data_IF_153922799937
#
_entry.id   IF_153922799937
#
_cell.length_a   1.000
_cell.length_b   1.000
_cell.length_c   1.000
_cell.angle_alpha   90.00
_cell.angle_beta   90.00
_cell.angle_gamma   90.00
#
_symmetry.space_group_name_H-M   'P 1'
#
loop_
_entity.id
_entity.type
_entity.pdbx_description
1 polymer ?
#
# COMPACT_ATOMS: atom_id res chain seq x y z
N UNK A 1 67.17 68.16 2.41
CA UNK A 1 65.78 67.71 1.51
C UNK A 1 66.51 67.08 0.67
N UNK A 2 67.70 66.68 -0.05
CA UNK A 2 68.38 65.63 -1.15
C UNK A 2 68.01 64.43 -0.60
N UNK A 3 67.86 64.02 0.24
CA UNK A 3 67.66 62.01 0.40
C UNK A 3 66.67 61.51 0.02
N UNK A 4 65.40 62.28 0.19
CA UNK A 4 63.88 61.61 0.19
C UNK A 4 63.96 62.09 -1.40
N UNK A 5 64.29 62.64 -2.40
CA UNK A 5 64.09 62.84 -4.21
C UNK A 5 64.63 61.10 -4.80
N UNK A 6 65.65 60.95 -3.58
CA UNK A 6 66.73 60.10 -4.38
C UNK A 6 66.27 58.29 -4.40
N UNK A 7 65.51 58.58 -2.89
CA UNK A 7 64.56 57.49 -2.70
C UNK A 7 63.17 57.29 -3.33
N UNK A 8 62.66 58.41 -3.46
CA UNK A 8 61.75 58.40 -4.33
C UNK A 8 61.83 57.52 -5.68
N UNK A 9 63.02 58.48 -6.17
CA UNK A 9 63.43 57.98 -7.57
C UNK A 9 63.62 56.59 -7.78
N UNK A 10 64.36 56.03 -6.69
CA UNK A 10 64.82 54.84 -6.69
C UNK A 10 63.59 53.79 -7.06
N UNK A 11 62.48 54.24 -6.11
CA UNK A 11 61.05 53.27 -6.37
C UNK A 11 60.56 53.46 -7.38
N UNK A 12 60.60 54.73 -7.98
CA UNK A 12 60.25 55.11 -9.46
C UNK A 12 60.86 54.06 -10.32
N UNK A 13 62.00 53.91 -9.99
CA UNK A 13 62.67 53.22 -11.10
C UNK A 13 62.79 51.25 -11.15
N UNK A 14 62.37 51.40 -9.65
CA UNK A 14 62.16 49.85 -9.20
C UNK A 14 61.46 48.49 -10.32
N UNK A 15 62.32 47.84 -11.19
CA UNK A 15 61.48 47.16 -11.97
C UNK A 15 60.95 45.74 -10.92
N UNK A 16 61.23 45.93 -9.80
CA UNK A 16 60.85 44.82 -9.01
C UNK A 16 59.36 44.76 -8.57
N UNK A 17 58.53 45.94 -8.60
CA UNK A 17 57.57 46.14 -8.65
C UNK A 17 56.44 45.58 -9.76
N UNK A 18 56.78 45.10 -11.07
CA UNK A 18 56.08 44.15 -11.42
C UNK A 18 56.03 42.87 -11.28
N UNK A 19 56.89 42.14 -10.21
CA UNK A 19 56.10 41.55 -9.37
C UNK A 19 55.15 41.90 -8.61
N UNK A 20 55.03 42.17 -7.38
CA UNK A 20 54.19 42.97 -7.15
C UNK A 20 52.75 43.48 -7.72
N UNK A 21 52.44 43.63 -9.13
CA UNK A 21 51.59 43.87 -10.19
C UNK A 21 51.05 42.43 -10.31
N UNK A 22 51.93 41.58 -10.80
CA UNK A 22 51.20 39.97 -11.31
C UNK A 22 50.50 39.69 -10.18
N UNK A 23 51.50 39.42 -8.93
CA UNK A 23 50.80 38.80 -7.46
C UNK A 23 49.54 39.52 -7.23
N UNK A 24 49.12 40.93 -7.40
CA UNK A 24 48.16 41.17 -7.20
C UNK A 24 46.96 40.57 -7.47
N UNK A 25 47.21 40.77 -9.10
CA UNK A 25 46.18 40.47 -9.84
C UNK A 25 46.04 38.63 -9.81
N UNK A 26 47.07 38.19 -9.52
CA UNK A 26 47.01 36.69 -9.22
C UNK A 26 46.46 36.15 -8.32
N UNK A 27 46.34 37.27 -6.89
CA UNK A 27 45.89 37.07 -5.56
C UNK A 27 43.96 36.91 -5.90
N UNK A 28 43.83 38.18 -6.48
CA UNK A 28 41.84 38.28 -7.12
C UNK A 28 41.33 36.76 -7.26
N UNK A 29 41.92 35.96 -8.58
CA UNK A 29 41.18 34.72 -8.59
C UNK A 29 41.72 33.63 -7.72
N UNK A 30 42.69 33.83 -6.60
CA UNK A 30 43.08 33.24 -5.76
C UNK A 30 41.90 32.73 -5.01
N UNK A 31 41.94 34.61 -4.70
CA UNK A 31 40.99 34.23 -2.69
C UNK A 31 39.50 33.65 -3.53
N UNK A 32 39.20 34.49 -4.74
CA UNK A 32 37.96 33.45 -4.86
C UNK A 32 37.38 32.46 -4.89
N UNK A 33 38.66 31.63 -5.88
CA UNK A 33 38.40 30.04 -5.51
C UNK A 33 38.07 29.51 -4.14
N UNK A 34 39.18 29.97 -3.21
CA UNK A 34 39.34 29.99 -1.74
C UNK A 34 38.12 29.76 -1.65
N UNK A 35 37.30 30.85 -1.92
CA UNK A 35 36.45 31.72 -0.77
C UNK A 35 34.65 30.50 -1.22
N UNK A 36 34.88 30.15 -2.86
CA UNK A 36 33.78 29.50 -3.09
C UNK A 36 33.80 28.55 -2.97
N UNK A 37 35.34 27.46 -2.55
CA UNK A 37 35.50 25.76 -2.13
C UNK A 37 35.08 26.22 -0.84
N UNK A 38 35.18 26.96 0.17
CA UNK A 38 34.75 27.56 1.64
C UNK A 38 32.90 27.52 1.53
N UNK A 39 32.56 28.28 0.70
CA UNK A 39 31.44 28.48 0.63
C UNK A 39 30.41 27.35 -0.29
N UNK A 40 30.91 26.40 -0.48
CA UNK A 40 30.46 24.94 -1.18
C UNK A 40 30.77 24.13 -0.03
N UNK A 41 31.59 24.60 0.75
CA UNK A 41 32.01 23.45 1.76
C UNK A 41 30.88 23.16 2.48
N UNK A 42 30.27 24.61 2.89
CA UNK A 42 28.92 24.97 3.89
C UNK A 42 27.46 24.40 3.25
N UNK A 43 27.95 24.63 1.69
CA UNK A 43 26.44 24.26 0.97
C UNK A 43 25.98 22.44 0.96
N UNK A 44 27.34 21.49 1.28
CA UNK A 44 27.13 20.25 1.19
C UNK A 44 26.66 20.28 2.96
N UNK A 45 27.62 20.25 3.87
CA UNK A 45 26.70 20.49 4.98
C UNK A 45 25.44 21.02 5.04
N UNK A 46 25.04 21.87 4.64
CA UNK A 46 23.59 22.38 4.49
C UNK A 46 22.57 21.28 3.87
N UNK A 47 23.24 20.67 2.28
CA UNK A 47 22.83 19.25 2.26
C UNK A 47 22.58 18.10 2.42
N UNK A 48 23.15 17.88 3.38
CA UNK A 48 23.23 16.65 4.21
C UNK A 48 22.41 16.85 5.56
N UNK A 49 22.14 17.77 6.21
CA UNK A 49 21.62 18.22 6.89
C UNK A 49 20.10 17.96 6.78
N UNK A 50 19.56 18.90 5.22
CA UNK A 50 18.55 18.65 4.70
C UNK A 50 18.17 17.58 4.51
N UNK A 51 18.99 16.54 3.78
CA UNK A 51 18.60 14.80 3.32
C UNK A 51 18.29 14.49 4.81
N UNK A 52 19.40 14.47 6.01
CA UNK A 52 18.86 14.04 7.11
C UNK A 52 17.53 14.17 7.58
N UNK A 53 17.12 15.45 7.51
CA UNK A 53 15.97 16.05 8.22
C UNK A 53 14.54 15.04 7.29
N UNK A 54 14.74 15.31 6.08
CA UNK A 54 13.52 14.92 4.71
C UNK A 54 13.69 13.23 4.71
N UNK A 55 14.95 12.70 5.32
CA UNK A 55 15.13 11.15 5.33
C UNK A 55 14.42 10.43 7.03
N UNK A 56 13.91 11.69 7.62
CA UNK A 56 13.41 11.36 9.32
C UNK A 56 12.16 11.89 8.71
N UNK A 57 11.10 12.80 8.29
CA UNK A 57 10.12 12.92 7.71
C UNK A 57 9.69 12.47 6.85
N UNK A 58 10.18 11.30 5.72
CA UNK A 58 9.76 10.40 4.63
C UNK A 58 9.50 9.25 5.47
N UNK A 59 10.52 9.12 6.66
CA UNK A 59 9.97 7.42 7.21
C UNK A 59 8.62 8.24 8.14
N UNK A 60 8.65 8.96 8.78
CA UNK A 60 7.36 9.08 9.46
C UNK A 60 6.17 9.01 8.60
N UNK A 61 6.11 9.91 7.48
CA UNK A 61 4.97 9.59 6.26
C UNK A 61 5.07 8.38 5.87
N UNK A 62 6.07 7.49 5.51
CA UNK A 62 6.01 6.18 5.25
C UNK A 62 5.56 5.38 5.98
N UNK A 63 5.37 5.55 7.04
CA UNK A 63 4.20 4.81 8.19
C UNK A 63 2.99 5.73 8.79
N UNK A 64 2.22 6.91 7.95
CA UNK A 64 1.04 7.33 8.18
C UNK A 64 0.16 6.60 6.76
N UNK A 65 -0.58 5.84 7.14
CA UNK A 65 -1.25 4.65 6.00
C UNK A 65 -2.47 5.62 6.45
N UNK A 66 -3.48 5.33 5.16
CA UNK A 66 -4.85 5.94 6.01
C UNK A 66 -5.05 7.58 6.01
N UNK A 67 -4.04 8.68 5.76
CA UNK A 67 -4.35 9.96 5.72
C UNK A 67 -4.22 10.58 4.10
N UNK A 68 -5.11 11.81 4.39
CA UNK A 68 -5.33 13.02 3.35
C UNK A 68 -3.89 13.52 2.93
N UNK A 69 -3.39 14.05 2.03
CA UNK A 69 -2.43 14.69 1.10
C UNK A 69 -2.28 15.63 2.23
N UNK A 70 -3.23 16.42 2.89
CA UNK A 70 -2.74 17.47 3.21
C UNK A 70 -2.19 17.41 4.89
N UNK A 71 -2.67 16.24 5.49
CA UNK A 71 -2.13 15.43 6.93
C UNK A 71 -1.14 14.86 6.24
N UNK A 72 -0.20 14.62 5.23
CA UNK A 72 0.78 13.53 4.75
C UNK A 72 1.89 15.02 5.26
N UNK A 73 1.40 15.88 4.39
CA UNK A 73 2.28 17.62 4.69
C UNK A 73 2.49 17.86 5.76
N UNK A 74 1.34 18.12 6.51
CA UNK A 74 1.33 18.24 8.01
C UNK A 74 2.47 17.40 8.92
N UNK A 75 2.19 16.23 8.44
CA UNK A 75 3.06 14.92 9.46
C UNK A 75 4.92 14.90 8.89
N UNK A 76 4.72 15.38 7.25
CA UNK A 76 5.87 15.61 6.91
C UNK A 76 7.04 17.15 7.63
N UNK A 77 5.91 18.36 7.26
CA UNK A 77 6.31 19.33 7.98
C UNK A 77 6.88 19.25 9.40
N UNK A 78 6.15 18.64 10.07
CA UNK A 78 6.43 18.66 11.83
C UNK A 78 7.82 17.76 12.24
N UNK A 79 7.67 16.85 11.22
CA UNK A 79 8.88 15.89 11.58
C UNK A 79 10.40 16.41 10.99
N UNK A 80 10.02 17.39 9.94
CA UNK A 80 11.24 17.64 9.12
C UNK A 80 11.76 19.23 10.09
N UNK A 81 10.64 20.19 11.07
CA UNK A 81 11.28 21.28 11.58
C UNK A 81 11.84 20.37 12.77
N UNK A 82 11.21 19.15 13.64
CA UNK A 82 11.95 18.63 14.79
C UNK A 82 13.12 18.33 14.17
N UNK A 83 13.45 18.07 12.91
CA UNK A 83 14.81 17.40 12.64
C UNK A 83 15.83 18.35 12.13
N UNK A 84 15.09 19.82 11.51
CA UNK A 84 16.27 21.15 11.44
C UNK A 84 15.53 22.26 12.24
N UNK A 85 16.12 21.97 13.18
CA UNK A 85 16.24 23.00 13.92
C UNK A 85 17.13 24.41 13.94
N UNK A 86 16.42 25.73 13.39
CA UNK A 86 16.58 26.82 12.54
C UNK A 86 17.64 27.32 12.87
N UNK A 87 18.21 27.15 14.29
CA UNK A 87 19.78 27.79 15.14
C UNK A 87 20.70 27.24 14.40
N UNK A 88 20.93 26.81 13.05
CA UNK A 88 21.73 25.68 12.73
C UNK A 88 21.73 26.79 10.61
N UNK A 89 22.90 26.23 10.34
CA UNK A 89 23.26 27.39 8.90
C UNK A 89 22.18 26.72 8.10
N UNK A 90 21.84 27.66 7.04
CA UNK A 90 20.71 27.28 6.04
C UNK A 90 19.50 27.67 6.81
N UNK A 91 18.45 28.54 5.70
CA UNK A 91 17.04 28.73 6.39
C UNK A 91 16.44 28.01 5.74
N UNK A 92 15.80 26.79 6.36
CA UNK A 92 14.80 25.64 5.50
C UNK A 92 13.52 26.20 4.83
N UNK A 93 12.72 26.35 3.84
CA UNK A 93 11.65 26.47 2.95
C UNK A 93 10.86 25.31 3.49
N UNK A 94 9.03 25.25 2.76
CA UNK A 94 8.55 24.11 2.95
C UNK A 94 8.44 23.18 2.83
N UNK A 95 8.54 21.72 2.89
CA UNK A 95 8.06 20.51 2.48
C UNK A 95 7.29 20.25 1.74
N UNK A 96 7.75 20.03 0.48
CA UNK A 96 6.78 19.69 -0.73
C UNK A 96 6.67 17.98 -0.29
N UNK A 97 5.70 17.63 -0.51
CA UNK A 97 5.19 16.04 -0.52
C UNK A 97 4.41 15.67 -1.53
N UNK A 98 4.70 14.52 -2.46
CA UNK A 98 4.56 14.45 -3.53
C UNK A 98 4.10 12.40 -3.56
N UNK A 99 3.09 12.42 -3.83
CA UNK A 99 2.51 10.80 -3.17
C UNK A 99 2.18 10.28 -4.92
N UNK A 100 2.76 9.32 -5.37
CA UNK A 100 2.53 8.38 -6.64
C UNK A 100 2.40 6.97 -6.21
N UNK A 101 1.24 6.48 -6.09
CA UNK A 101 1.09 5.36 -5.72
C UNK A 101 1.49 4.57 -4.07
N UNK A 102 2.56 3.95 -4.54
CA UNK A 102 3.12 3.79 -3.24
C UNK A 102 4.37 4.32 -2.42
N UNK A 103 4.56 5.05 -3.50
CA UNK A 103 5.83 5.82 -3.60
C UNK A 103 5.79 7.62 -2.61
N UNK A 104 6.50 7.69 -2.08
CA UNK A 104 5.99 9.09 -1.45
C UNK A 104 7.71 10.08 -1.30
N UNK A 105 7.65 11.35 -2.24
CA UNK A 105 8.63 11.81 -2.24
C UNK A 105 8.55 13.21 -2.11
N UNK A 106 9.35 13.38 -0.71
CA UNK A 106 9.73 14.80 -0.21
C UNK A 106 10.81 15.71 -0.45
N UNK A 107 10.57 16.83 -0.71
CA UNK A 107 11.81 17.41 -1.23
C UNK A 107 11.80 18.90 -0.69
N UNK A 108 12.66 19.63 -0.43
CA UNK A 108 12.82 20.88 0.81
C UNK A 108 14.23 21.60 -0.36
N UNK A 109 14.10 22.85 0.33
CA UNK A 109 15.24 23.69 -0.25
C UNK A 109 15.57 24.99 0.65
N UNK A 110 16.90 25.20 0.50
CA UNK A 110 17.05 25.75 2.20
C UNK A 110 18.37 26.71 1.36
N UNK A 111 18.03 28.30 2.23
CA UNK A 111 18.58 29.28 1.50
C UNK A 111 20.29 29.45 2.60
N UNK A 112 21.46 29.52 1.68
CA UNK A 112 22.43 29.66 2.78
C UNK A 112 23.18 30.88 1.93
N UNK A 113 23.39 31.94 3.01
CA UNK A 113 23.94 32.86 2.97
C UNK A 113 25.41 32.97 2.72
N UNK A 114 25.92 33.38 1.35
CA UNK A 114 27.24 33.08 1.09
C UNK A 114 28.40 33.83 1.79
N UNK A 115 29.77 33.77 2.22
CA UNK A 115 30.37 34.73 3.11
C UNK A 115 31.48 35.19 1.85
N UNK A 116 32.14 34.51 1.28
CA UNK A 116 33.09 34.70 0.52
C UNK A 116 33.15 35.36 -0.79
N UNK A 117 31.83 34.26 -1.37
CA UNK A 117 31.27 34.32 -2.63
C UNK A 117 30.17 35.54 -2.82
N UNK A 118 30.08 36.36 -1.94
CA UNK A 118 28.99 37.85 -1.75
C UNK A 118 30.08 38.93 -1.85
N UNK A 119 31.65 38.59 -1.94
CA UNK A 119 32.29 39.81 -2.37
C UNK A 119 32.35 39.83 -3.96
N UNK A 120 32.16 39.01 -4.49
CA UNK A 120 31.83 38.87 -6.15
C UNK A 120 30.52 38.31 -6.34
N UNK A 121 29.42 38.89 -5.46
CA UNK A 121 27.89 39.56 -5.90
C UNK A 121 27.69 38.48 -6.00
N UNK A 122 27.28 36.91 -5.43
CA UNK A 122 26.85 35.57 -4.81
C UNK A 122 26.36 35.92 -3.93
N UNK A 123 25.09 36.02 -2.84
CA UNK A 123 25.26 36.49 -2.17
C UNK A 123 23.92 35.50 -1.09
N UNK A 124 23.48 34.32 -1.82
CA UNK A 124 22.88 33.47 -1.56
C UNK A 124 23.21 32.22 -2.83
N UNK A 125 22.97 30.72 -1.67
CA UNK A 125 23.15 30.15 -2.41
C UNK A 125 21.91 28.74 -1.91
N UNK A 126 20.81 28.05 -3.49
CA UNK A 126 19.58 27.56 -2.88
C UNK A 126 20.51 26.29 -3.20
N UNK A 127 19.79 25.45 -2.04
CA UNK A 127 20.30 24.63 -2.01
C UNK A 127 18.95 23.12 -1.78
N UNK A 128 18.61 22.47 -2.92
CA UNK A 128 17.90 21.37 -2.86
C UNK A 128 18.25 20.19 -2.30
N UNK A 129 17.05 19.25 -1.69
CA UNK A 129 17.12 17.93 -1.10
C UNK A 129 16.23 17.57 -1.26
N UNK A 130 16.33 16.25 -1.55
CA UNK A 130 14.75 15.10 -1.89
C UNK A 130 15.20 13.82 -1.28
N UNK A 131 14.15 12.90 -0.70
CA UNK A 131 14.32 12.37 -0.04
C UNK A 131 13.08 11.18 -0.41
N UNK A 132 12.58 9.87 -0.54
CA UNK A 132 12.09 8.96 -1.20
C UNK A 132 11.97 7.96 -0.31
N UNK A 133 10.34 7.33 0.06
CA UNK A 133 10.19 6.40 1.02
C UNK A 133 8.92 5.57 -0.34
N UNK A 134 9.08 4.62 -0.20
CA UNK A 134 8.04 2.97 -1.22
C UNK A 134 7.89 2.57 0.66
N UNK A 135 6.27 2.68 0.31
CA UNK A 135 5.44 1.58 1.04
C UNK A 135 5.39 0.40 0.95
N UNK A 136 6.20 -0.50 1.49
CA UNK A 136 5.63 -1.84 0.98
C UNK A 136 4.03 -2.33 1.61
N UNK A 137 3.14 -2.02 0.53
CA UNK A 137 1.79 -2.57 1.00
C UNK A 137 2.26 -3.99 0.48
N UNK A 138 1.67 -4.94 1.64
CA UNK A 138 1.29 -6.58 1.01
C UNK A 138 0.35 -6.70 0.51
N UNK A 139 0.50 -6.92 -1.03
CA UNK A 139 -1.12 -7.53 -1.39
C UNK A 139 -1.77 -8.59 -0.74
N UNK A 140 -2.84 -8.97 0.00
CA UNK A 140 -3.45 -9.76 0.70
C UNK A 140 -4.93 -10.34 -0.30
N UNK A 141 -4.91 -11.03 -0.39
CA UNK A 141 -6.35 -11.70 -0.69
C UNK A 141 -6.78 -12.53 0.30
N UNK A 142 -8.00 -12.18 0.59
CA UNK A 142 -8.27 -13.07 1.80
C UNK A 142 -9.97 -13.50 1.04
N UNK A 143 -10.01 -15.47 2.17
CA UNK A 143 -11.38 -15.49 1.24
C UNK A 143 -12.03 -15.88 2.67
N UNK A 144 -13.26 -15.33 3.18
CA UNK A 144 -14.33 -15.81 4.22
C UNK A 144 -14.97 -16.60 4.11
N UNK A 145 -14.83 -17.66 4.28
CA UNK A 145 -15.75 -18.88 3.78
C UNK A 145 -16.56 -19.00 5.87
N UNK A 146 -17.73 -18.46 5.16
CA UNK A 146 -18.79 -17.72 6.78
C UNK A 146 -20.23 -19.22 6.70
N UNK A 147 -19.88 -19.64 8.00
CA UNK A 147 -20.93 -20.95 7.84
C UNK A 147 -22.32 -20.22 8.59
N UNK A 148 -23.07 -20.27 7.83
CA UNK A 148 -24.82 -19.98 7.69
C UNK A 148 -25.71 -20.92 8.10
N UNK A 149 -25.53 -22.24 8.48
CA UNK A 149 -26.13 -22.63 9.38
C UNK A 149 -27.43 -22.60 10.14
N UNK A 150 -27.88 -23.13 10.19
CA UNK A 150 -29.31 -23.17 11.07
C UNK A 150 -28.81 -22.93 12.68
N UNK A 151 -27.90 -23.61 13.05
CA UNK A 151 -27.26 -23.69 14.18
C UNK A 151 -26.62 -22.34 14.21
N UNK A 152 -26.43 -21.29 13.30
CA UNK A 152 -26.05 -19.83 13.81
C UNK A 152 -27.43 -19.21 14.19
N UNK A 153 -28.70 -19.47 13.90
CA UNK A 153 -29.46 -18.58 14.22
C UNK A 153 -29.86 -18.52 16.24
N UNK A 154 -28.92 -19.58 16.99
CA UNK A 154 -29.00 -19.72 18.09
C UNK A 154 -27.79 -18.98 19.15
N UNK A 155 -28.29 -18.12 20.29
CA UNK A 155 -27.76 -17.77 20.76
C UNK A 155 -26.98 -16.63 20.40
N UNK A 156 -27.52 -15.68 19.79
CA UNK A 156 -26.73 -14.39 18.53
C UNK A 156 -25.36 -14.99 18.23
N UNK A 157 -25.42 -15.76 17.44
CA UNK A 157 -24.21 -16.71 16.79
C UNK A 157 -24.20 -15.74 15.57
N UNK A 158 -24.80 -15.85 14.58
CA UNK A 158 -24.99 -15.03 13.55
C UNK A 158 -24.86 -13.40 13.56
N UNK A 159 -25.44 -13.25 14.46
CA UNK A 159 -24.80 -11.46 15.03
C UNK A 159 -23.52 -11.33 15.14
N UNK A 160 -23.03 -12.03 16.07
CA UNK A 160 -21.71 -12.39 16.66
C UNK A 160 -20.87 -12.14 15.37
N UNK A 161 -21.14 -13.06 14.36
CA UNK A 161 -20.42 -13.56 13.31
C UNK A 161 -20.22 -12.37 11.90
N UNK A 162 -21.28 -11.65 12.17
CA UNK A 162 -21.94 -10.42 11.19
C UNK A 162 -20.76 -9.21 11.73
N UNK A 163 -20.43 -8.92 13.03
CA UNK A 163 -20.26 -7.91 13.96
C UNK A 163 -18.56 -8.17 13.59
N UNK A 164 -18.17 -9.33 14.05
CA UNK A 164 -16.78 -10.24 13.65
C UNK A 164 -16.44 -9.48 12.43
N UNK A 165 -17.20 -10.21 11.28
CA UNK A 165 -16.35 -9.99 9.97
C UNK A 165 -16.87 -8.61 9.26
N UNK A 166 -17.84 -7.42 10.07
CA UNK A 166 -17.70 -6.35 9.57
C UNK A 166 -16.45 -5.86 10.38
N UNK A 167 -16.35 -5.87 11.06
CA UNK A 167 -14.73 -5.05 12.08
C UNK A 167 -13.72 -5.34 11.27
N UNK A 168 -13.44 -7.02 11.02
CA UNK A 168 -12.14 -7.13 9.98
C UNK A 168 -12.05 -6.54 8.53
N UNK A 169 -13.32 -6.28 7.88
CA UNK A 169 -13.69 -5.73 6.89
C UNK A 169 -13.46 -4.16 6.86
N UNK A 170 -13.65 -3.49 8.44
CA UNK A 170 -13.07 -2.22 8.52
C UNK A 170 -11.75 -1.72 8.53
N UNK A 171 -10.87 -3.03 9.64
CA UNK A 171 -9.47 -3.41 9.73
C UNK A 171 -9.30 -2.92 8.19
N UNK A 172 -9.08 -4.18 7.31
CA UNK A 172 -8.50 -4.21 6.12
C UNK A 172 -9.00 -3.20 5.20
N UNK A 173 -10.19 -2.71 5.22
CA UNK A 173 -10.29 -0.98 4.30
C UNK A 173 -9.10 -0.30 4.42
N UNK A 174 -8.91 0.48 5.80
CA UNK A 174 -7.60 1.30 6.27
C UNK A 174 -6.41 0.15 6.29
N UNK A 175 -6.17 -0.68 6.35
CA UNK A 175 -4.71 -1.22 5.70
C UNK A 175 -4.42 -1.37 4.47
N UNK A 176 -4.83 -0.77 3.79
CA UNK A 176 -4.46 -0.73 2.04
C UNK A 176 -3.48 0.14 1.91
N UNK A 177 -2.17 -0.20 1.17
CA UNK A 177 -1.65 1.33 0.68
C UNK A 177 -2.04 1.99 -0.21
N UNK A 178 -2.98 0.97 -1.00
CA UNK A 178 -3.24 1.91 -2.06
C UNK A 178 -4.95 0.99 -2.57
N UNK A 179 -5.96 1.72 -3.09
CA UNK A 179 -7.27 0.96 -3.48
C UNK A 179 -6.74 -0.20 -4.43
N UNK A 180 -7.39 -1.35 -3.85
CA UNK A 180 -6.80 -2.93 -4.58
C UNK A 180 -5.80 -3.60 -4.01
N UNK A 181 -4.78 -3.31 -3.36
CA UNK A 181 -3.84 -3.98 -2.58
C UNK A 181 -4.22 -5.01 -1.66
N UNK A 182 -5.78 -4.97 -1.28
CA UNK A 182 -6.42 -5.42 -0.65
C UNK A 182 -7.90 -6.19 -1.21
N UNK A 183 -7.78 -7.18 -1.52
CA UNK A 183 -9.31 -8.04 -2.05
C UNK A 183 -9.68 -8.67 -0.97
N UNK A 184 -11.14 -9.33 -1.02
CA UNK A 184 -11.91 -10.29 -0.14
C UNK A 184 -12.73 -10.61 -0.79
N UNK A 185 -13.16 -11.91 -0.81
CA UNK A 185 -14.12 -12.63 -1.07
C UNK A 185 -15.19 -13.40 -0.15
N UNK A 186 -16.00 -13.48 -0.27
CA UNK A 186 -17.00 -13.93 1.09
C UNK A 186 -18.12 -14.91 0.47
N UNK A 187 -17.68 -16.35 0.84
CA UNK A 187 -18.13 -17.73 0.76
C UNK A 187 -18.98 -18.34 1.76
N UNK A 188 -20.59 -17.61 1.62
CA UNK A 188 -21.57 -18.59 2.52
C UNK A 188 -21.52 -19.89 2.28
N UNK A 189 -21.87 -20.59 3.15
CA UNK A 189 -22.02 -22.00 3.11
C UNK A 189 -23.14 -22.61 4.47
N UNK A 190 -23.89 -23.61 3.76
CA UNK A 190 -24.40 -24.41 4.67
C UNK A 190 -24.49 -26.17 4.62
N UNK A 191 -25.27 -26.72 3.60
CA UNK A 191 -24.82 -27.81 3.19
C UNK A 191 -24.47 -28.09 1.85
N UNK A 192 -24.71 -26.56 0.99
CA UNK A 192 -24.45 -26.39 0.06
C UNK A 192 -23.92 -24.80 -0.18
N UNK A 193 -23.19 -24.79 -1.96
CA UNK A 193 -22.83 -23.27 -1.45
C UNK A 193 -23.26 -22.66 -2.71
N UNK A 194 -24.03 -21.38 -2.94
CA UNK A 194 -24.30 -20.84 -4.18
C UNK A 194 -23.32 -20.31 -4.97
N UNK A 195 -22.86 -21.01 -6.38
CA UNK A 195 -22.12 -20.54 -7.10
C UNK A 195 -23.05 -19.67 -8.47
N UNK A 196 -24.13 -19.53 -8.73
CA UNK A 196 -24.80 -18.68 -9.21
C UNK A 196 -25.65 -19.45 -10.57
N UNK A 197 -26.98 -18.88 -10.68
CA UNK A 197 -26.94 -20.08 -12.38
C UNK A 197 -27.03 -19.46 -13.22
N UNK A 198 -25.64 -18.45 -13.50
CA UNK A 198 -24.71 -17.70 -14.63
C UNK A 198 -24.14 -18.84 -14.76
N UNK A 199 -23.54 -20.18 -14.13
CA UNK A 199 -22.60 -21.07 -13.63
C UNK A 199 -23.31 -22.10 -14.43
N UNK A 200 -24.35 -22.06 -14.76
CA UNK A 200 -25.41 -23.92 -14.97
C UNK A 200 -24.73 -24.50 -16.73
N UNK A 201 -24.06 -23.59 -17.48
CA UNK A 201 -23.25 -24.59 -18.04
C UNK A 201 -21.49 -24.77 -18.16
N UNK A 202 -21.09 -24.31 -16.59
CA UNK A 202 -19.62 -24.81 -16.35
C UNK A 202 -19.20 -26.16 -16.48
N UNK A 203 -18.18 -26.63 -17.15
CA UNK A 203 -17.48 -28.08 -17.47
C UNK A 203 -17.31 -28.52 -15.85
N UNK A 204 -17.08 -27.76 -14.81
CA UNK A 204 -16.87 -28.44 -13.60
C UNK A 204 -18.09 -28.69 -12.64
N UNK A 205 -19.34 -28.53 -13.53
CA UNK A 205 -20.60 -29.06 -12.92
C UNK A 205 -21.21 -30.37 -13.58
N UNK A 206 -21.63 -31.37 -12.69
CA UNK A 206 -22.49 -32.25 -13.15
C UNK A 206 -23.95 -31.96 -12.95
N UNK A 207 -24.87 -32.96 -12.99
CA UNK A 207 -26.49 -32.81 -13.38
C UNK A 207 -27.03 -33.97 -12.51
N UNK A 208 -25.86 -34.91 -12.25
CA UNK A 208 -26.88 -36.39 -11.76
C UNK A 208 -25.76 -36.93 -9.94
N UNK A 209 -25.93 -37.24 -9.46
CA UNK A 209 -25.05 -37.71 -8.26
C UNK A 209 -25.72 -38.99 -7.54
N UNK A 210 -25.26 -39.39 -6.15
CA UNK A 210 -25.95 -40.56 -5.59
C UNK A 210 -25.86 -40.10 -4.33
N UNK A 211 -27.17 -39.80 -3.62
CA UNK A 211 -27.47 -39.18 -2.41
C UNK A 211 -27.96 -39.93 -1.14
N UNK A 212 -27.60 -40.55 -0.03
CA UNK A 212 -28.34 -41.06 1.11
C UNK A 212 -29.71 -40.19 1.15
N UNK A 213 -30.93 -40.80 1.14
CA UNK A 213 -32.15 -41.32 1.36
C UNK A 213 -32.82 -41.82 2.19
N UNK A 214 -33.37 -41.19 3.29
CA UNK A 214 -34.26 -41.81 4.24
C UNK A 214 -35.45 -41.95 4.05
N UNK A 215 -35.79 -42.97 3.75
CA UNK A 215 -37.26 -43.75 3.66
C UNK A 215 -37.82 -44.09 5.10
N UNK A 216 -38.74 -43.40 5.64
CA UNK A 216 -39.27 -43.98 7.04
C UNK A 216 -37.82 -44.11 7.83
N UNK A 217 -37.38 -45.26 8.04
CA UNK A 217 -36.38 -45.84 9.14
C UNK A 217 -35.18 -46.07 8.83
N UNK A 218 -35.38 -46.63 6.79
CA UNK A 218 -33.89 -47.41 6.40
C UNK A 218 -33.14 -46.44 5.22
N UNK A 219 -32.01 -46.25 5.79
CA UNK A 219 -31.04 -45.23 4.17
C UNK A 219 -31.11 -46.12 3.07
N UNK A 220 -31.00 -45.52 2.22
CA UNK A 220 -31.16 -45.49 0.54
C UNK A 220 -30.50 -45.05 -0.13
N UNK A 221 -29.62 -45.63 -0.65
CA UNK A 221 -28.63 -44.83 -2.00
C UNK A 221 -29.38 -44.52 -3.06
N UNK A 222 -30.27 -43.15 -3.66
CA UNK A 222 -30.88 -43.00 -4.43
C UNK A 222 -30.84 -42.04 -5.13
N UNK A 223 -30.35 -42.28 -6.80
CA UNK A 223 -30.00 -41.42 -7.78
C UNK A 223 -30.96 -40.08 -8.16
N UNK A 224 -29.96 -38.81 -7.92
CA UNK A 224 -30.94 -37.39 -7.87
C UNK A 224 -30.11 -36.93 -8.99
N UNK A 225 -31.02 -36.37 -10.00
CA UNK A 225 -31.05 -35.90 -11.11
C UNK A 225 -31.56 -33.95 -11.31
N UNK A 226 -30.87 -33.79 -10.68
CA UNK A 226 -30.73 -31.93 -11.65
C UNK A 226 -31.32 -31.67 -12.66
N UNK A 227 -32.24 -30.60 -12.69
CA UNK A 227 -32.55 -30.27 -14.17
C UNK A 227 -31.75 -28.88 -14.17
N UNK A 228 -30.40 -28.65 -15.10
CA UNK A 228 -29.97 -27.52 -15.65
C UNK A 228 -30.97 -26.38 -15.74
N UNK A 229 -32.31 -26.41 -16.62
CA UNK A 229 -32.84 -25.26 -16.90
C UNK A 229 -33.64 -24.96 -15.13
N UNK A 230 -34.14 -25.54 -14.51
CA UNK A 230 -34.71 -25.34 -13.05
C UNK A 230 -33.64 -24.96 -11.54
N UNK A 231 -32.36 -25.52 -11.90
CA UNK A 231 -31.32 -25.30 -11.11
C UNK A 231 -31.35 -24.14 -10.36
N UNK A 232 -31.31 -23.49 -9.10
CA UNK A 232 -30.92 -22.02 -8.45
C UNK A 232 -29.91 -21.94 -8.01
N UNK A 233 -28.50 -22.29 -8.67
CA UNK A 233 -27.31 -22.30 -8.26
C UNK A 233 -26.29 -22.62 -7.15
N UNK A 234 -27.22 -23.01 -6.39
CA UNK A 234 -26.47 -24.31 -5.36
C UNK A 234 -25.61 -25.66 -6.00
N UNK A 235 -24.44 -25.54 -4.84
CA UNK A 235 -23.70 -27.16 -5.49
C UNK A 235 -23.49 -27.70 -3.90
N UNK A 236 -23.97 -28.93 -3.99
CA UNK A 236 -23.16 -29.93 -3.08
C UNK A 236 -22.01 -30.99 -3.29
N UNK A 237 -21.51 -31.28 -2.11
CA UNK A 237 -20.17 -32.21 -2.40
C UNK A 237 -20.43 -32.94 -3.71
N UNK A 238 -18.92 -32.96 -3.73
CA UNK A 238 -18.18 -34.18 -4.87
C UNK A 238 -18.48 -35.23 -4.74
N UNK A 239 -18.01 -36.32 -5.35
CA UNK A 239 -18.12 -37.68 -4.84
C UNK A 239 -16.87 -38.02 -4.35
N UNK A 240 -16.94 -38.57 -2.94
CA UNK A 240 -15.78 -39.29 -2.02
C UNK A 240 -14.85 -39.96 -3.27
N UNK A 241 -13.51 -39.98 -2.94
CA UNK A 241 -12.92 -39.21 -1.88
C UNK A 241 -12.55 -37.36 -2.45
N UNK A 242 -13.19 -36.84 -3.19
CA UNK A 242 -13.27 -35.21 -4.04
C UNK A 242 -13.58 -34.45 -3.10
N UNK A 243 -14.49 -34.73 -1.93
CA UNK A 243 -15.34 -33.58 -0.95
C UNK A 243 -14.15 -33.22 -0.06
N UNK A 244 -12.80 -34.41 0.11
CA UNK A 244 -11.92 -33.55 1.00
C UNK A 244 -10.83 -33.12 0.54
N UNK A 245 -10.71 -33.36 -1.10
CA UNK A 245 -9.39 -33.09 -1.96
C UNK A 245 -9.12 -31.85 -2.46
N UNK A 246 -8.43 -31.00 -2.91
CA UNK A 246 -8.05 -29.98 -3.63
C UNK A 246 -7.89 -30.27 -4.93
N UNK A 247 -8.72 -31.52 -5.43
CA UNK A 247 -8.79 -31.73 -7.24
C UNK A 247 -9.48 -31.13 -7.99
N UNK A 248 -8.44 -30.99 -8.64
CA UNK A 248 -9.24 -29.49 -9.99
C UNK A 248 -10.41 -30.29 -10.42
N UNK A 249 -11.93 -30.00 -10.83
CA UNK A 249 -12.61 -30.79 -11.47
C UNK A 249 -12.14 -31.05 -13.02
N UNK A 250 -12.43 -32.42 -13.73
CA UNK A 250 -11.92 -32.96 -14.80
C UNK A 250 -13.07 -33.50 -15.93
N UNK A 251 -12.35 -34.09 -16.61
CA UNK A 251 -13.69 -34.89 -17.86
C UNK A 251 -14.52 -35.60 -16.32
N UNK A 252 -13.83 -36.18 -15.81
CA UNK A 252 -14.40 -37.15 -15.01
C UNK A 252 -15.54 -36.67 -13.73
N UNK A 253 -16.89 -37.46 -13.94
CA UNK A 253 -18.35 -36.90 -12.92
C UNK A 253 -17.60 -37.09 -11.52
N UNK A 254 -16.91 -37.89 -10.90
CA UNK A 254 -16.39 -37.97 -9.63
C UNK A 254 -15.48 -36.86 -9.28
N UNK A 255 -15.28 -35.97 -9.98
CA UNK A 255 -14.75 -35.08 -9.80
C UNK A 255 -15.12 -33.53 -9.73
N UNK A 256 -16.39 -33.24 -10.55
CA UNK A 256 -17.40 -32.09 -10.64
C UNK A 256 -18.23 -31.84 -9.31
N UNK A 257 -18.65 -30.87 -9.17
CA UNK A 257 -19.78 -30.62 -8.12
C UNK A 257 -20.92 -30.70 -8.82
N UNK A 258 -21.61 -31.53 -7.74
CA UNK A 258 -22.75 -31.79 -8.72
C UNK A 258 -24.09 -30.59 -8.27
N UNK A 259 -24.77 -29.97 -9.34
CA UNK A 259 -25.75 -29.13 -9.22
C UNK A 259 -26.38 -29.62 -7.50
N UNK A 260 -27.15 -29.19 -6.49
CA UNK A 260 -28.15 -28.62 -5.80
C UNK A 260 -29.23 -29.12 -6.08
N UNK A 261 -30.48 -29.81 -5.82
CA UNK A 261 -31.57 -30.34 -6.15
C UNK A 261 -32.63 -29.57 -5.57
N UNK A 262 -32.24 -28.85 -4.36
CA UNK A 262 -33.35 -27.96 -3.54
C UNK A 262 -33.50 -26.49 -3.51
N UNK A 263 -34.49 -25.76 -3.06
CA UNK A 263 -34.14 -24.22 -3.07
C UNK A 263 -32.72 -24.20 -3.08
N UNK A 264 -32.13 -22.86 -3.19
CA UNK A 264 -30.63 -22.18 -3.02
C UNK A 264 -30.82 -21.11 -2.53
N UNK A 265 -30.87 -20.81 -0.83
CA UNK A 265 -31.43 -19.83 0.11
C UNK A 265 -30.54 -19.53 0.78
N UNK A 266 -29.01 -19.65 0.51
CA UNK A 266 -28.00 -18.91 0.85
C UNK A 266 -27.44 -18.12 -0.27
N UNK A 267 -27.03 -16.63 0.43
CA UNK A 267 -26.45 -15.87 -0.78
C UNK A 267 -25.28 -16.20 -2.27
N UNK A 268 -25.12 -15.92 -2.63
CA UNK A 268 -24.26 -16.18 -4.15
C UNK A 268 -22.83 -15.54 -3.48
N UNK A 269 -21.98 -16.79 -3.97
CA UNK A 269 -20.46 -16.61 -3.46
C UNK A 269 -20.15 -14.88 -4.29
N UNK A 270 -19.33 -14.01 -3.46
CA UNK A 270 -19.13 -12.82 -3.80
C UNK A 270 -17.55 -13.11 -3.97
N UNK A 271 -16.96 -12.51 -5.67
CA UNK A 271 -15.85 -13.15 -5.53
C UNK A 271 -15.18 -12.43 -5.08
N UNK A 272 -13.43 -12.00 -5.56
CA UNK A 272 -12.94 -11.83 -5.12
C UNK A 272 -12.61 -9.95 -5.37
N UNK A 273 -12.85 -9.22 -4.65
CA UNK A 273 -13.40 -7.48 -4.44
C UNK A 273 -12.44 -6.92 -3.70
N UNK A 274 -12.21 -5.84 -4.20
CA UNK A 274 -11.85 -4.39 -3.56
C UNK A 274 -12.86 -3.26 -3.58
N UNK A 275 -14.30 -3.91 -3.94
CA UNK A 275 -15.45 -3.19 -3.27
C UNK A 275 -16.22 -3.16 -1.60
N UNK A 276 -15.96 -2.31 -1.12
CA UNK A 276 -16.05 -2.54 0.31
C UNK A 276 -17.49 -2.19 0.54
N UNK A 277 -18.36 -1.80 -0.26
CA UNK A 277 -19.69 -2.13 0.03
C UNK A 277 -20.20 -2.32 -0.38
N UNK A 278 -19.90 -3.46 -1.84
CA UNK A 278 -20.45 -4.63 -1.73
C UNK A 278 -20.10 -5.87 -0.92
N UNK A 279 -18.93 -5.67 0.19
CA UNK A 279 -18.34 -6.60 0.94
C UNK A 279 -19.36 -6.67 2.29
N UNK A 280 -19.68 -5.37 2.97
CA UNK A 280 -20.87 -5.11 4.05
C UNK A 280 -21.46 -5.46 3.85
N UNK A 281 -22.53 -5.20 2.42
CA UNK A 281 -23.50 -5.51 1.86
C UNK A 281 -23.76 -7.09 2.17
N UNK A 282 -22.78 -8.09 1.46
CA UNK A 282 -22.90 -9.35 1.89
C UNK A 282 -22.89 -10.02 3.27
N UNK A 283 -22.44 -9.36 3.91
CA UNK A 283 -22.36 -9.70 5.50
C UNK A 283 -23.73 -9.60 5.91
N UNK A 284 -24.32 -8.25 5.72
CA UNK A 284 -25.90 -8.05 6.40
C UNK A 284 -26.72 -8.58 5.59
N UNK A 285 -26.58 -9.74 4.15
CA UNK A 285 -27.06 -10.49 4.23
C UNK A 285 -27.11 -11.84 4.20
N UNK A 286 -26.36 -11.77 5.44
CA UNK A 286 -26.49 -13.76 5.90
C UNK A 286 -27.49 -14.05 6.23
N UNK A 287 -27.98 -15.16 6.38
CA UNK A 287 -29.47 -15.47 7.39
C UNK A 287 -28.86 -17.39 7.38
N UNK A 288 -29.31 -17.44 8.70
CA UNK A 288 -28.89 -18.78 9.15
C UNK A 288 -30.06 -19.97 8.17
N UNK A 289 -29.39 -20.55 8.31
CA UNK A 289 -30.36 -21.88 7.03
C UNK A 289 -29.90 -23.27 6.84
N UNK A 290 -30.80 -24.09 6.70
CA UNK A 290 -30.29 -25.62 6.85
C UNK A 290 -29.42 -26.07 7.49
N UNK A 291 -29.07 -26.72 7.57
CA UNK A 291 -27.90 -28.70 7.78
C UNK A 291 -26.51 -27.63 7.56
N UNK A 292 -25.49 -28.60 8.40
CA UNK A 292 -24.01 -28.13 8.51
C UNK A 292 -23.41 -28.71 7.90
N UNK A 293 -22.23 -28.32 6.48
CA UNK A 293 -21.43 -29.25 5.73
C UNK A 293 -20.16 -28.17 5.86
N UNK A 294 -19.29 -28.94 6.56
CA UNK A 294 -18.40 -27.97 6.29
C UNK A 294 -17.07 -27.97 5.75
N UNK A 295 -16.94 -29.35 4.84
CA UNK A 295 -16.24 -29.80 3.81
C UNK A 295 -16.75 -28.69 2.61
N UNK A 296 -17.59 -28.49 2.02
CA UNK A 296 -18.09 -27.72 0.64
C UNK A 296 -17.93 -26.39 0.74
N UNK A 297 -17.97 -26.04 2.10
CA UNK A 297 -17.61 -24.37 2.45
C UNK A 297 -15.97 -24.23 2.04
N UNK A 298 -15.32 -25.21 3.01
CA UNK A 298 -14.12 -24.91 2.81
C UNK A 298 -13.51 -25.47 1.19
N UNK A 299 -14.32 -26.14 0.21
CA UNK A 299 -13.61 -26.45 -1.15
C UNK A 299 -13.88 -24.99 -1.86
N UNK A 300 -14.64 -24.13 -1.55
CA UNK A 300 -14.99 -23.06 -2.25
C UNK A 300 -14.32 -21.58 -1.29
N UNK A 301 -13.21 -21.76 -0.32
CA UNK A 301 -12.48 -21.23 0.38
C UNK A 301 -10.79 -20.78 -0.03
N UNK A 302 -10.70 -21.61 -1.45
CA UNK A 302 -9.41 -21.63 -1.89
C UNK A 302 -9.52 -21.11 -3.49
#
# INVERSE_FOLDING_TARGET
MRPIQRFLRKFFTDRRGNFAMIFALAAIPLVIAAGAAVDISRAYIVENRLKAALDAAALAVGGATGKTQAQLEEIAQAYFDANYPGEKLGVPGAVSVLQNGNTVTLAATAELPTSLMGIVGINTLDIGASSQVTRQGRKLELALVLDVTGSMASGGRMTALKDASEMLLDILETSGAVPGDIKVSIVPFDTEVNVGKSNKNASWLKWSYEALTTVWWWQTISTVNVSKNSWKGCVVDRDQNYDVQNTIPTSSDSTKYPGASGNCNIPEILALTDDWDDLHDKIDELDPNGNTNTTIGLAWGW
#
